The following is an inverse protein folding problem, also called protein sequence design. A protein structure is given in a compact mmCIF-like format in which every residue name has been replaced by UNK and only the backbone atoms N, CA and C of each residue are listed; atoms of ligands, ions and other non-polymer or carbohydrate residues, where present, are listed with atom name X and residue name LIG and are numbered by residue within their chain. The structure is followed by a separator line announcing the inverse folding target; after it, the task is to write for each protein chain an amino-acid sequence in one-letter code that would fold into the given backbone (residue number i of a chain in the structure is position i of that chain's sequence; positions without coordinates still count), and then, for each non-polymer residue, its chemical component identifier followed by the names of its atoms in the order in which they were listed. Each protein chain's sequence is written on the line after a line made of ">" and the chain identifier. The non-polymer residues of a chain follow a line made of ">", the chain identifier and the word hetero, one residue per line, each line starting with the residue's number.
data_IF_132632155114
#
_entry.id   IF_132632155114
#
_cell.length_a   1.000
_cell.length_b   1.000
_cell.length_c   1.000
_cell.angle_alpha   90.00
_cell.angle_beta   90.00
_cell.angle_gamma   90.00
#
_symmetry.space_group_name_H-M   'P 1'
#
loop_
_entity.id
_entity.type
_entity.pdbx_description
1 polymer ?
#
# COMPACT_ATOMS: atom_id res chain seq x y z
N UNK A 1 12.48 -4.88 -1.08
CA UNK A 1 12.04 -6.12 -0.66
C UNK A 1 10.21 -6.21 -0.71
N UNK A 2 9.58 -4.54 -0.48
CA UNK A 2 8.32 -3.96 -0.66
C UNK A 2 7.24 -4.52 -1.68
N UNK A 3 8.27 -3.89 -2.88
CA UNK A 3 8.02 -4.21 -4.59
C UNK A 3 7.37 -5.52 -4.53
N UNK A 4 8.16 -6.45 -4.03
CA UNK A 4 8.29 -8.26 -4.52
C UNK A 4 7.29 -9.26 -4.28
N UNK A 5 7.27 -8.46 -2.44
CA UNK A 5 5.96 -8.94 -1.77
C UNK A 5 4.89 -8.54 -2.12
N UNK A 6 4.48 -7.35 -3.08
CA UNK A 6 3.23 -6.65 -3.46
C UNK A 6 3.25 -7.42 -4.80
N UNK A 7 4.16 -7.58 -5.05
CA UNK A 7 3.61 -8.23 -6.53
C UNK A 7 3.26 -9.79 -6.34
N UNK A 8 3.68 -10.82 -5.42
CA UNK A 8 3.12 -12.23 -5.03
C UNK A 8 2.08 -11.94 -4.36
N UNK A 9 1.23 -11.11 -3.36
CA UNK A 9 0.25 -10.75 -2.96
C UNK A 9 -1.20 -10.11 -3.87
N UNK A 10 -0.37 -9.43 -4.96
CA UNK A 10 -1.27 -8.61 -6.21
C UNK A 10 -1.49 -9.77 -6.90
N UNK A 11 -0.42 -10.66 -7.27
CA UNK A 11 -1.18 -11.69 -8.83
C UNK A 11 -1.94 -12.89 -7.85
N UNK A 12 -1.56 -13.38 -6.42
CA UNK A 12 -2.42 -13.80 -5.86
C UNK A 12 -3.95 -13.62 -5.48
N UNK A 13 -4.23 -12.65 -5.21
CA UNK A 13 -5.48 -11.42 -5.32
C UNK A 13 -6.05 -11.48 -6.48
N UNK A 14 -5.33 -11.28 -7.40
CA UNK A 14 -6.00 -11.11 -8.76
C UNK A 14 -6.30 -12.82 -9.19
N UNK A 15 -5.42 -13.58 -9.32
CA UNK A 15 -6.59 -15.12 -9.18
C UNK A 15 -7.35 -15.81 -8.89
N UNK A 16 -7.45 -15.05 -7.30
CA UNK A 16 -8.90 -15.31 -6.21
C UNK A 16 -9.75 -14.42 -7.06
N UNK A 17 -9.93 -13.15 -7.15
CA UNK A 17 -10.75 -12.48 -7.55
C UNK A 17 -11.15 -12.76 -9.40
N UNK A 18 -10.67 -13.39 -9.99
CA UNK A 18 -10.64 -13.86 -11.16
C UNK A 18 -11.42 -15.45 -11.29
N UNK A 19 -11.54 -16.33 -10.44
CA UNK A 19 -11.98 -17.59 -9.94
C UNK A 19 -13.22 -17.06 -9.43
N UNK A 20 -13.53 -15.61 -8.51
CA UNK A 20 -15.07 -15.14 -7.82
C UNK A 20 -15.64 -14.79 -9.40
N UNK A 21 -15.01 -14.33 -10.40
CA UNK A 21 -15.32 -13.76 -11.23
C UNK A 21 -15.40 -12.04 -11.63
N UNK A 22 -14.91 -11.87 -10.18
CA UNK A 22 -15.11 -10.24 -10.20
C UNK A 22 -14.33 -9.20 -10.66
N UNK A 23 -13.17 -9.93 -11.81
CA UNK A 23 -12.06 -9.59 -12.49
C UNK A 23 -11.81 -10.63 -13.59
N UNK A 24 -11.25 -9.74 -14.50
CA UNK A 24 -10.50 -10.67 -15.95
C UNK A 24 -9.51 -11.20 -16.27
N UNK A 25 -8.94 -12.11 -16.38
CA UNK A 25 -7.62 -12.73 -16.42
C UNK A 25 -7.19 -11.70 -17.60
N UNK A 26 -7.46 -11.39 -18.62
CA UNK A 26 -6.84 -10.15 -19.18
C UNK A 26 -6.40 -8.57 -18.44
N UNK A 27 -7.08 -8.52 -17.30
CA UNK A 27 -6.95 -7.19 -16.60
C UNK A 27 -5.75 -7.13 -16.32
N UNK A 28 -4.75 -6.35 -16.12
CA UNK A 28 -3.35 -6.10 -15.36
C UNK A 28 -3.48 -5.53 -14.09
N UNK A 29 -2.63 -6.01 -13.13
CA UNK A 29 -3.05 -5.33 -11.75
C UNK A 29 -1.76 -4.11 -11.81
N UNK A 30 -2.28 -3.20 -11.08
CA UNK A 30 -1.45 -1.70 -11.27
C UNK A 30 -0.74 -1.54 -9.78
N UNK A 31 0.85 -1.57 -9.90
CA UNK A 31 1.47 -1.63 -8.63
C UNK A 31 1.77 -0.06 -8.57
N UNK A 32 2.05 0.59 -7.53
CA UNK A 32 2.58 1.99 -7.73
C UNK A 32 4.00 1.88 -7.18
N UNK A 33 4.63 2.34 -7.16
CA UNK A 33 5.98 2.78 -6.68
C UNK A 33 6.54 3.98 -6.80
N UNK A 34 6.93 4.19 -5.52
CA UNK A 34 7.98 5.87 -5.08
C UNK A 34 9.84 5.71 -5.47
N UNK A 35 9.91 4.65 -5.51
CA UNK A 35 11.43 3.94 -5.02
C UNK A 35 12.10 3.88 -6.93
N UNK A 36 12.21 5.13 -7.65
CA UNK A 36 12.92 5.40 -8.86
C UNK A 36 14.27 3.91 -9.24
N UNK A 37 14.77 3.49 -8.12
CA UNK A 37 16.02 2.20 -8.31
C UNK A 37 15.12 1.16 -8.60
N UNK A 38 14.62 1.07 -7.55
CA UNK A 38 13.46 -0.38 -7.39
C UNK A 38 12.77 -0.28 -9.31
N UNK A 39 11.90 0.51 -9.24
CA UNK A 39 11.30 0.90 -10.34
C UNK A 39 11.89 0.65 -11.62
N UNK A 40 13.07 1.09 -12.31
CA UNK A 40 14.14 1.29 -12.64
C UNK A 40 14.97 -0.27 -13.11
N UNK A 41 15.03 -1.06 -11.59
CA UNK A 41 15.41 -2.48 -12.20
C UNK A 41 14.40 -3.68 -12.01
N UNK A 42 13.13 -3.36 -11.96
CA UNK A 42 11.83 -3.77 -12.20
C UNK A 42 11.82 -3.99 -14.17
N UNK A 43 12.13 -2.84 -14.71
CA UNK A 43 12.09 -2.14 -16.07
C UNK A 43 12.98 -2.51 -17.10
N UNK A 44 14.63 -2.06 -16.27
CA UNK A 44 15.56 -2.44 -17.36
C UNK A 44 16.84 -3.12 -16.64
N UNK A 45 17.13 -4.71 -17.43
CA UNK A 45 17.97 -5.65 -16.83
C UNK A 45 20.18 -4.67 -16.65
N UNK A 46 19.86 -3.64 -17.53
CA UNK A 46 21.19 -3.58 -17.96
C UNK A 46 21.70 -2.46 -16.51
N UNK A 47 20.72 -1.86 -15.26
CA UNK A 47 21.34 -1.41 -14.36
C UNK A 47 22.14 -2.63 -13.93
N UNK A 48 23.21 -2.58 -13.26
CA UNK A 48 24.07 -3.19 -12.72
C UNK A 48 24.15 -4.52 -12.28
N UNK A 49 26.01 -4.83 -12.44
CA UNK A 49 26.60 -5.81 -12.38
C UNK A 49 27.25 -6.05 -10.54
N UNK A 50 26.39 -5.77 -9.39
CA UNK A 50 27.09 -5.11 -8.24
C UNK A 50 26.17 -5.64 -6.91
N UNK A 51 24.63 -6.54 -7.66
CA UNK A 51 24.27 -7.09 -6.13
C UNK A 51 23.84 -8.41 -6.94
N UNK A 52 24.38 -9.41 -7.16
CA UNK A 52 23.50 -10.59 -7.77
C UNK A 52 22.30 -11.08 -6.83
N UNK A 53 22.19 -11.11 -5.84
CA UNK A 53 20.95 -11.45 -4.78
C UNK A 53 20.06 -10.43 -4.91
N UNK A 54 19.81 -9.00 -5.26
CA UNK A 54 18.80 -8.11 -5.74
C UNK A 54 18.17 -8.20 -7.02
N UNK A 55 19.17 -9.03 -8.13
CA UNK A 55 18.72 -9.00 -9.45
C UNK A 55 18.31 -9.85 -9.74
N UNK A 56 18.18 -11.19 -8.50
CA UNK A 56 17.47 -12.80 -8.53
C UNK A 56 15.71 -11.97 -8.14
N UNK A 57 15.92 -11.62 -7.34
CA UNK A 57 14.72 -10.70 -6.65
C UNK A 57 13.86 -10.36 -7.33
N UNK A 58 14.42 -9.76 -8.46
CA UNK A 58 13.88 -8.81 -9.18
C UNK A 58 13.20 -9.43 -10.18
N UNK A 59 13.76 -10.21 -11.34
CA UNK A 59 13.41 -11.34 -11.78
C UNK A 59 12.24 -11.59 -12.07
N UNK A 60 11.01 -11.93 -10.38
CA UNK A 60 9.78 -12.28 -10.31
C UNK A 60 8.92 -11.52 -10.90
N UNK A 61 9.33 -9.71 -10.31
CA UNK A 61 8.58 -8.49 -11.09
C UNK A 61 8.55 -8.23 -12.26
N UNK A 62 10.05 -8.55 -13.00
CA UNK A 62 9.95 -8.26 -14.18
C UNK A 62 9.04 -9.24 -14.91
N UNK A 63 9.47 -10.47 -14.77
CA UNK A 63 8.72 -11.22 -15.47
C UNK A 63 7.05 -11.15 -15.75
N UNK A 64 6.63 -11.02 -14.29
CA UNK A 64 5.17 -10.31 -14.55
C UNK A 64 4.87 -9.14 -14.94
N UNK A 65 5.74 -8.16 -15.01
CA UNK A 65 5.24 -6.67 -15.60
C UNK A 65 5.68 -7.21 -17.39
N UNK A 66 6.34 -7.70 -18.43
CA UNK A 66 6.53 -8.24 -19.19
C UNK A 66 6.02 -9.50 -19.67
N UNK A 67 5.23 -10.22 -19.06
CA UNK A 67 4.53 -10.73 -19.33
C UNK A 67 2.91 -9.93 -19.14
N UNK A 68 2.57 -8.46 -19.10
CA UNK A 68 1.77 -7.83 -19.06
C UNK A 68 0.47 -8.13 -17.63
N UNK A 69 1.02 -9.22 -16.80
CA UNK A 69 0.71 -9.70 -15.75
C UNK A 69 0.04 -8.15 -14.75
N UNK A 70 1.04 -7.20 -14.82
CA UNK A 70 1.92 -6.46 -13.89
C UNK A 70 1.97 -4.78 -14.62
N UNK A 71 1.22 -4.07 -14.42
CA UNK A 71 1.55 -2.56 -14.39
C UNK A 71 2.23 -1.99 -13.80
N UNK A 72 3.83 -1.71 -13.66
CA UNK A 72 4.54 -1.48 -12.51
C UNK A 72 4.22 0.31 -13.23
N UNK A 73 3.73 1.37 -11.96
CA UNK A 73 3.53 2.65 -11.74
C UNK A 73 4.26 3.18 -10.95
N UNK A 74 5.04 4.57 -11.46
CA UNK A 74 5.88 5.64 -10.64
C UNK A 74 5.33 6.85 -10.01
N UNK A 75 5.10 6.89 -8.64
CA UNK A 75 4.34 7.40 -7.66
C UNK A 75 5.40 8.40 -6.46
N UNK A 76 4.89 9.83 -6.90
CA UNK A 76 5.95 10.58 -5.76
C UNK A 76 5.88 9.68 -4.22
N UNK A 77 6.81 9.92 -3.67
CA UNK A 77 6.83 9.63 -2.14
C UNK A 77 5.71 10.29 -1.58
N UNK A 78 5.25 11.73 -1.78
CA UNK A 78 4.42 12.56 -1.27
C UNK A 78 2.87 11.58 -1.32
N UNK A 79 2.89 10.94 -2.07
CA UNK A 79 1.60 10.40 -2.21
C UNK A 79 1.62 8.76 -2.24
N UNK A 80 2.38 8.28 -1.74
CA UNK A 80 2.22 6.81 -1.76
C UNK A 80 1.59 6.48 -0.70
N UNK A 81 0.10 6.07 -1.24
CA UNK A 81 -0.83 5.60 0.21
C UNK A 81 -0.54 4.41 0.72
N UNK A 82 0.68 3.64 0.94
CA UNK A 82 1.30 2.46 1.43
C UNK A 82 2.22 2.89 2.47
N UNK A 83 2.54 4.24 2.27
CA UNK A 83 3.61 4.99 3.69
C UNK A 83 2.42 5.20 5.04
N UNK A 84 1.30 5.38 4.88
CA UNK A 84 0.88 5.30 5.98
C UNK A 84 0.69 3.98 6.48
N UNK A 85 0.66 3.29 6.20
CA UNK A 85 0.52 1.71 6.63
C UNK A 85 2.06 1.22 7.21
N UNK A 86 3.20 1.54 6.60
CA UNK A 86 4.70 1.02 6.48
C UNK A 86 5.68 1.77 7.09
N UNK A 87 5.04 3.32 7.27
CA UNK A 87 6.42 4.44 7.88
C UNK A 87 5.95 5.00 9.09
N UNK A 88 6.33 5.17 9.92
CA UNK A 88 6.33 6.69 11.06
C UNK A 88 5.87 7.84 9.86
N UNK A 89 5.22 8.69 9.65
CA UNK A 89 5.12 9.55 8.79
C UNK A 89 3.68 10.95 9.69
N UNK A 90 4.26 12.36 9.61
CA UNK A 90 3.40 13.01 10.44
C UNK A 90 1.87 13.13 10.29
N UNK A 91 1.24 13.41 11.32
CA UNK A 91 -0.13 13.61 11.41
C UNK A 91 -0.44 14.71 10.03
N UNK A 92 -0.33 15.25 9.93
CA UNK A 92 -0.24 16.20 8.81
C UNK A 92 -0.25 15.32 7.32
N UNK A 93 0.46 14.66 7.61
CA UNK A 93 0.80 13.46 6.18
C UNK A 93 -0.44 12.58 5.94
N UNK A 94 -0.56 11.85 7.36
CA UNK A 94 -1.08 10.70 7.65
C UNK A 94 -2.55 10.88 6.85
N UNK A 95 -3.01 12.22 8.02
CA UNK A 95 -4.57 12.87 7.21
C UNK A 95 -4.50 12.89 5.86
N UNK A 96 -3.42 13.44 5.16
CA UNK A 96 -3.36 13.70 3.88
C UNK A 96 -3.57 12.62 2.81
N UNK A 97 -2.84 11.37 3.15
CA UNK A 97 -2.99 10.10 2.22
C UNK A 97 -4.02 9.39 2.64
N UNK A 98 -4.48 9.71 3.94
CA UNK A 98 -5.99 8.88 4.75
C UNK A 98 -6.98 9.27 3.41
N UNK A 99 -7.01 10.95 3.61
CA UNK A 99 -8.37 11.67 2.63
C UNK A 99 -7.79 11.08 0.66
N UNK A 100 -6.61 10.48 0.79
CA UNK A 100 -6.85 10.26 -0.59
C UNK A 100 -6.78 9.07 -1.14
N UNK A 101 -7.31 8.41 0.34
CA UNK A 101 -7.41 7.32 0.24
C UNK A 101 -8.74 6.58 0.11
N UNK A 102 -9.73 7.29 0.55
CA UNK A 102 -11.64 7.76 0.93
C UNK A 102 -11.96 8.00 2.26
N UNK A 103 -10.59 7.21 3.31
CA UNK A 103 -11.02 6.78 4.52
C UNK A 103 -11.72 8.65 5.18
N UNK A 104 -12.92 8.37 5.67
CA UNK A 104 -13.36 9.12 6.46
C UNK A 104 -12.87 9.02 7.67
N UNK A 105 -13.41 10.11 8.60
CA UNK A 105 -12.99 10.29 10.15
C UNK A 105 -14.06 9.19 10.58
N UNK A 106 -13.89 8.59 11.85
CA UNK A 106 -15.05 7.88 12.25
C UNK A 106 -15.87 9.35 12.66
N UNK A 107 -17.42 9.29 12.62
CA UNK A 107 -18.59 9.70 12.59
C UNK A 107 -18.33 10.16 14.54
N UNK A 108 -17.79 10.74 14.91
CA UNK A 108 -17.75 11.22 16.28
C UNK A 108 -19.49 11.28 17.04
N UNK A 109 -20.21 10.55 17.15
CA UNK A 109 -21.16 10.86 17.94
C UNK A 109 -20.93 11.82 18.90
N UNK A 110 -21.45 12.81 19.02
CA UNK A 110 -21.17 13.70 20.14
C UNK A 110 -21.50 12.96 21.39
N UNK A 111 -20.90 12.24 21.85
CA UNK A 111 -21.03 11.39 23.44
C UNK A 111 -21.31 12.63 24.04
N UNK A 112 -22.60 13.13 24.41
CA UNK A 112 -23.16 14.33 25.27
C UNK A 112 -23.16 13.58 26.40
N UNK A 113 -22.15 13.18 27.10
CA UNK A 113 -21.76 12.90 28.17
C UNK A 113 -21.93 14.00 29.47
N UNK A 114 -23.16 14.23 29.48
CA UNK A 114 -23.49 15.20 30.57
C UNK A 114 -22.44 14.73 32.05
N UNK A 115 -21.57 14.90 32.57
CA UNK A 115 -20.64 14.80 33.77
C UNK A 115 -22.05 14.84 34.61
N UNK A 116 -22.34 14.00 35.64
CA UNK A 116 -23.28 14.70 36.34
C UNK A 116 -22.49 14.33 37.69
N UNK A 117 -22.49 15.54 37.93
CA UNK A 117 -22.15 16.09 39.63
C UNK A 117 -21.86 14.39 40.60
N UNK A 118 -20.87 14.74 41.24
CA UNK A 118 -20.22 13.67 42.30
C UNK A 118 -21.46 13.97 43.52
N UNK A 119 -22.09 12.72 43.92
CA UNK A 119 -22.91 13.01 45.43
C UNK A 119 -21.68 12.78 46.54
N UNK A 120 -22.17 13.65 47.64
CA UNK A 120 -21.34 13.63 48.61
C UNK A 120 -20.80 12.37 49.18
N UNK A 121 -19.47 12.35 49.31
CA UNK A 121 -19.12 10.60 50.17
C UNK A 121 -19.53 10.34 52.05
N UNK A 122 -21.23 9.77 52.13
CA UNK A 122 -21.28 10.04 53.61
C UNK A 122 -19.70 9.07 54.41
N UNK A 123 -19.35 9.77 55.22
CA UNK A 123 -18.28 9.39 56.03
C UNK A 123 -19.20 8.91 57.38
N UNK A 124 -19.26 7.81 58.13
CA UNK A 124 -19.10 7.24 59.27
C UNK A 124 -17.91 7.17 59.83
#
# INVERSE_FOLDING_TARGET
>A
MALIEATQEAIWSKTFLCELGEMRDEDPVRIFEDNQGSFALAKNPEFHKRTKHIDIRYHLVREKVEGGQVILLYCSTKAMKADMMTKPITAAQFDFLRKMLGIKQPITAESSGSVVEEAPRHTD
#
